data_IF_805843307665
#
_entry.id   IF_805843307665
#
_cell.length_a   1.000
_cell.length_b   1.000
_cell.length_c   1.000
_cell.angle_alpha   90.00
_cell.angle_beta   90.00
_cell.angle_gamma   90.00
#
_symmetry.space_group_name_H-M   'P 1'
#
loop_
_entity.id
_entity.type
_entity.pdbx_description
1 polymer ?
#
# COMPACT_ATOMS: atom_id res chain seq x y z
N UNK A 1 -2.17 27.85 -10.43
CA UNK A 1 -1.77 26.33 -11.61
C UNK A 1 -1.32 25.53 -11.14
N UNK A 2 -1.66 24.33 -11.34
CA UNK A 2 -1.43 22.69 -10.79
C UNK A 2 -0.07 22.63 -11.19
N UNK A 3 1.01 22.20 -10.78
CA UNK A 3 2.45 21.93 -11.52
C UNK A 3 2.65 20.41 -11.34
N UNK A 4 2.26 19.35 -10.21
CA UNK A 4 2.03 18.11 -10.49
C UNK A 4 1.39 17.68 -9.86
N UNK A 5 0.70 16.24 -9.71
CA UNK A 5 -0.51 15.72 -9.15
C UNK A 5 0.72 14.12 -8.86
N UNK A 6 0.44 14.08 -7.57
CA UNK A 6 0.95 12.36 -7.03
C UNK A 6 -0.45 11.74 -6.54
N UNK A 7 -0.12 10.55 -6.82
CA UNK A 7 -0.86 9.47 -6.50
C UNK A 7 -0.75 8.75 -6.10
N UNK A 8 -0.92 8.36 -4.93
CA UNK A 8 -1.16 7.04 -3.88
C UNK A 8 -1.46 5.97 -4.92
N UNK A 9 -1.18 4.27 -4.33
CA UNK A 9 -0.94 3.49 -5.20
C UNK A 9 -1.82 2.56 -4.81
N UNK A 10 -1.99 2.18 -3.49
CA UNK A 10 -3.16 1.64 -2.95
C UNK A 10 -4.12 2.11 -2.32
N UNK A 11 -5.34 1.65 -2.61
CA UNK A 11 -6.25 2.64 -2.39
C UNK A 11 -6.84 4.00 -3.12
N UNK A 12 -6.09 4.44 -3.91
CA UNK A 12 -6.45 4.93 -4.77
C UNK A 12 -6.05 5.00 -6.13
N UNK A 13 -4.99 4.51 -6.98
CA UNK A 13 -5.15 4.35 -8.56
C UNK A 13 -4.92 2.33 -8.09
N UNK A 14 -4.64 1.51 -7.71
CA UNK A 14 -5.44 0.22 -7.48
C UNK A 14 -5.79 0.17 -6.29
N UNK A 15 -7.46 -0.94 -6.60
CA UNK A 15 -7.37 -1.47 -5.18
C UNK A 15 -7.59 -2.75 -5.21
N UNK A 16 -7.83 -3.60 -3.98
CA UNK A 16 -7.91 -4.93 -3.50
C UNK A 16 -9.05 -5.98 -4.50
N UNK A 17 -8.99 -6.84 -5.22
CA UNK A 17 -10.21 -7.76 -5.52
C UNK A 17 -10.89 -8.31 -4.77
N UNK A 18 -9.77 -9.04 -3.82
CA UNK A 18 -10.74 -9.41 -2.70
C UNK A 18 -10.17 -8.51 -1.17
N UNK A 19 -10.69 -7.78 -0.74
CA UNK A 19 -10.88 -7.15 0.40
C UNK A 19 -9.76 -8.20 1.45
N UNK A 20 -9.24 -7.05 1.84
CA UNK A 20 -8.08 -7.35 2.96
C UNK A 20 -6.88 -8.19 2.38
N UNK A 21 -6.42 -8.21 1.00
CA UNK A 21 -5.20 -8.48 0.43
C UNK A 21 -3.77 -8.03 1.41
N UNK A 22 -4.13 -6.82 1.78
CA UNK A 22 -3.06 -6.35 2.88
C UNK A 22 -2.77 -6.65 4.27
N UNK A 23 -4.05 -7.23 4.52
CA UNK A 23 -4.14 -7.84 6.15
C UNK A 23 -4.32 -9.30 6.11
N UNK A 24 -3.91 -9.97 4.97
CA UNK A 24 -3.89 -11.32 4.62
C UNK A 24 -2.31 -11.58 4.61
N UNK A 25 -1.59 -10.35 3.79
CA UNK A 25 0.03 -10.76 3.87
C UNK A 25 0.61 -10.29 5.66
N UNK A 26 -0.04 -9.43 6.46
CA UNK A 26 0.51 -8.78 7.18
C UNK A 26 0.06 -10.95 8.23
N UNK A 27 -1.20 -11.22 8.12
CA UNK A 27 -1.59 -12.52 8.94
C UNK A 27 -0.09 -13.47 8.52
N UNK A 28 -0.73 -13.62 7.22
CA UNK A 28 -0.04 -14.61 6.80
C UNK A 28 2.15 -14.59 7.53
N UNK A 29 2.45 -13.24 7.43
CA UNK A 29 3.67 -12.94 8.01
C UNK A 29 3.91 -13.28 9.61
N UNK A 30 2.99 -13.08 10.35
CA UNK A 30 2.73 -12.89 11.62
C UNK A 30 2.79 -14.62 11.88
N UNK A 31 2.16 -15.40 11.56
CA UNK A 31 1.21 -16.77 11.68
C UNK A 31 2.78 -17.22 11.40
N UNK A 32 3.40 -17.71 10.09
CA UNK A 32 4.67 -18.18 9.80
C UNK A 32 6.64 -17.48 11.17
N UNK A 33 6.15 -16.54 11.51
CA UNK A 33 7.01 -16.49 12.38
C UNK A 33 6.12 -16.86 14.10
N UNK A 34 5.65 -17.60 14.26
CA UNK A 34 4.54 -18.17 15.26
C UNK A 34 4.18 -16.77 16.66
N UNK A 35 4.15 -15.79 15.75
CA UNK A 35 3.42 -14.53 16.66
C UNK A 35 1.79 -14.41 16.11
N UNK A 36 1.43 -14.33 17.60
CA UNK A 36 0.04 -13.83 17.31
C UNK A 36 -0.36 -12.52 16.97
N UNK A 37 -1.26 -12.08 16.21
CA UNK A 37 -1.65 -11.26 15.17
C UNK A 37 -3.14 -10.76 15.64
N UNK A 38 -3.27 -9.34 16.53
CA UNK A 38 -4.78 -8.97 16.35
C UNK A 38 -4.88 -7.95 15.40
N UNK A 39 -5.92 -8.36 14.39
CA UNK A 39 -6.10 -7.72 13.19
C UNK A 39 -6.93 -6.27 13.36
N UNK A 40 -6.77 -6.28 15.09
CA UNK A 40 -7.43 -4.93 15.53
C UNK A 40 -6.35 -3.86 15.53
N UNK A 41 -4.87 -4.26 16.20
CA UNK A 41 -4.33 -3.29 16.16
C UNK A 41 -3.51 -2.81 15.07
N UNK A 42 -3.74 -3.51 13.65
CA UNK A 42 -3.37 -3.33 12.16
C UNK A 42 -3.89 -1.76 12.12
N UNK A 43 -5.43 -1.61 12.56
CA UNK A 43 -6.54 -0.48 12.18
C UNK A 43 -5.95 0.13 12.55
N UNK A 44 -5.57 0.98 13.92
CA UNK A 44 -5.12 2.02 14.50
C UNK A 44 -3.62 2.42 13.79
N UNK A 45 -2.78 1.45 12.85
CA UNK A 45 -1.64 1.92 12.45
C UNK A 45 -1.62 1.90 10.68
N UNK A 46 -2.94 1.93 10.14
CA UNK A 46 -3.17 2.40 8.59
C UNK A 46 -2.71 3.83 8.48
N UNK A 47 -2.34 3.70 6.98
CA UNK A 47 -1.43 5.01 6.69
C UNK A 47 0.04 4.88 6.97
N UNK A 48 0.57 4.02 7.88
CA UNK A 48 1.59 4.16 8.09
C UNK A 48 2.46 3.09 7.04
N UNK A 49 3.96 3.55 7.31
CA UNK A 49 4.55 2.28 6.45
C UNK A 49 4.97 0.99 7.19
N UNK A 50 4.66 0.08 6.36
CA UNK A 50 4.38 -1.28 6.67
C UNK A 50 5.26 -1.69 8.05
N UNK A 51 7.12 -1.48 8.02
CA UNK A 51 7.83 -2.07 8.69
C UNK A 51 7.45 -1.21 9.86
N UNK A 52 7.22 0.05 9.68
CA UNK A 52 6.52 0.65 11.20
C UNK A 52 5.56 0.02 11.86
N UNK A 53 4.57 -0.41 10.98
CA UNK A 53 3.57 -1.44 11.76
C UNK A 53 3.77 -2.57 12.30
N UNK A 54 4.75 -3.41 11.87
CA UNK A 54 5.22 -4.50 12.39
C UNK A 54 6.07 -4.09 13.39
N UNK A 55 6.98 -3.02 13.60
CA UNK A 55 7.39 -3.25 15.06
C UNK A 55 6.64 -2.66 16.15
N UNK A 56 5.45 -1.71 15.80
CA UNK A 56 4.70 -1.21 16.92
C UNK A 56 3.85 -2.55 17.24
N UNK A 57 3.45 -3.25 16.44
CA UNK A 57 2.50 -4.75 16.99
C UNK A 57 3.77 -5.41 18.25
N UNK A 58 4.79 -5.83 17.52
CA UNK A 58 5.74 -6.69 18.66
C UNK A 58 5.81 -5.62 19.70
N UNK A 59 6.26 -4.46 19.62
CA UNK A 59 6.11 -3.90 20.49
C UNK A 59 5.01 -4.31 21.80
N UNK A 60 3.85 -3.53 21.51
CA UNK A 60 2.33 -3.74 21.65
C UNK A 60 2.52 -5.49 22.56
N UNK A 61 2.98 -6.46 22.10
CA UNK A 61 3.03 -7.52 22.41
C UNK A 61 4.09 -7.97 23.38
N UNK A 62 5.29 -7.04 23.46
CA UNK A 62 6.18 -7.16 24.43
C UNK A 62 7.31 -8.29 23.63
N UNK A 63 7.11 -8.59 22.25
CA UNK A 63 8.11 -9.45 21.47
C UNK A 63 9.53 -8.73 20.93
N UNK A 64 10.22 -9.48 21.01
CA UNK A 64 11.55 -9.05 20.47
C UNK A 64 11.44 -8.62 19.09
N UNK A 65 12.16 -7.09 18.87
CA UNK A 65 12.42 -6.19 17.83
C UNK A 65 13.10 -7.15 16.35
N UNK A 66 13.97 -7.74 16.79
CA UNK A 66 14.88 -8.70 15.82
C UNK A 66 13.83 -9.28 15.06
N UNK A 67 12.85 -9.88 15.00
CA UNK A 67 11.87 -10.29 14.29
C UNK A 67 11.42 -9.63 13.54
N UNK A 68 11.74 -8.11 13.34
CA UNK A 68 11.02 -7.17 12.71
C UNK A 68 11.36 -7.42 11.17
N UNK A 69 12.50 -7.41 10.92
CA UNK A 69 13.29 -7.62 9.49
C UNK A 69 12.47 -9.32 8.96
N UNK A 70 13.04 -10.21 9.45
CA UNK A 70 11.91 -11.59 8.68
C UNK A 70 10.54 -11.45 8.95
N UNK A 71 9.94 -10.70 9.54
CA UNK A 71 8.39 -10.97 9.20
C UNK A 71 8.00 -9.79 7.88
N UNK A 72 8.70 -8.55 8.34
CA UNK A 72 8.60 -7.81 6.72
C UNK A 72 9.30 -8.32 5.67
N UNK A 73 10.15 -9.33 5.96
CA UNK A 73 10.40 -10.13 4.35
C UNK A 73 8.90 -10.59 3.67
N UNK A 74 8.50 -11.97 4.88
CA UNK A 74 7.89 -13.00 4.74
C UNK A 74 6.41 -11.55 3.88
N UNK A 75 6.41 -10.88 4.61
CA UNK A 75 5.40 -9.87 4.36
C UNK A 75 5.18 -9.31 2.54
N UNK A 76 6.61 -8.81 2.97
CA UNK A 76 6.55 -8.66 0.62
C UNK A 76 6.96 -9.60 -0.30
N UNK A 77 7.51 -11.10 0.38
CA UNK A 77 6.96 -12.02 -0.85
C UNK A 77 5.78 -12.60 -0.88
N UNK A 78 4.86 -12.47 0.32
CA UNK A 78 3.18 -12.34 0.05
C UNK A 78 2.76 -11.54 -0.83
N UNK A 79 2.93 -10.38 -0.40
CA UNK A 79 2.52 -9.32 -1.11
C UNK A 79 2.60 -9.08 -2.61
N UNK A 80 4.20 -9.51 -2.93
CA UNK A 80 4.33 -9.68 -4.44
C UNK A 80 3.56 -11.04 -4.97
N UNK A 81 3.54 -11.65 -4.43
CA UNK A 81 2.88 -13.56 -4.85
C UNK A 81 1.63 -12.83 -4.91
N UNK A 82 1.05 -12.56 -4.64
CA UNK A 82 -0.63 -11.53 -4.62
C UNK A 82 -0.91 -10.59 -5.19
N UNK A 83 0.39 -10.21 -6.03
CA UNK A 83 -0.06 -8.61 -6.75
C UNK A 83 -0.85 -8.70 -8.04
N UNK A 84 -1.24 -9.99 -8.25
CA UNK A 84 -2.32 -10.49 -8.95
C UNK A 84 -3.86 -10.26 -8.35
N UNK A 85 -4.23 -10.09 -7.44
CA UNK A 85 -5.20 -9.98 -6.59
C UNK A 85 -5.72 -8.34 -6.56
N UNK A 86 -4.62 -7.50 -7.24
CA UNK A 86 -5.59 -6.14 -7.27
C UNK A 86 -5.51 -5.65 -8.28
N UNK A 87 -6.80 -4.81 -8.65
CA UNK A 87 -7.20 -4.13 -10.20
C UNK A 87 -6.91 -2.55 -10.14
N UNK A 88 -7.34 -2.16 -11.12
CA UNK A 88 -6.95 -0.63 -11.18
C UNK A 88 -8.50 -0.02 -10.82
N UNK A 89 -8.34 0.96 -9.98
CA UNK A 89 -9.44 1.40 -9.11
C UNK A 89 -10.58 2.47 -10.38
N UNK A 90 -11.62 2.29 -10.24
CA UNK A 90 -12.45 3.14 -11.23
C UNK A 90 -11.95 4.73 -11.83
N UNK A 91 -12.12 5.39 -13.00
CA UNK A 91 -11.88 6.37 -13.19
C UNK A 91 -10.39 7.04 -12.98
N UNK A 92 -9.43 5.80 -12.76
CA UNK A 92 -7.94 6.15 -12.62
C UNK A 92 -7.38 6.48 -14.24
N UNK A 93 -7.84 5.72 -14.88
CA UNK A 93 -6.97 6.08 -16.35
C UNK A 93 -7.95 7.19 -17.08
N UNK A 94 -8.95 8.13 -16.80
CA UNK A 94 -9.86 9.42 -17.21
C UNK A 94 -8.85 10.04 -16.46
N UNK A 95 -8.71 10.02 -15.06
CA UNK A 95 -7.96 11.10 -14.62
C UNK A 95 -6.86 11.07 -14.87
N UNK A 96 -5.70 10.24 -15.23
CA UNK A 96 -4.66 10.22 -15.31
C UNK A 96 -4.63 10.72 -17.18
N UNK A 97 -5.34 10.58 -18.06
CA UNK A 97 -5.23 11.07 -19.72
C UNK A 97 -5.85 12.42 -19.74
N UNK A 98 -7.01 13.05 -18.91
CA UNK A 98 -7.58 14.40 -18.52
C UNK A 98 -6.19 15.26 -17.82
N UNK A 99 -5.65 14.92 -16.91
CA UNK A 99 -4.43 15.76 -16.83
C UNK A 99 -3.14 15.60 -18.02
N UNK A 100 -3.25 14.71 -18.78
CA UNK A 100 -1.87 14.54 -19.75
C UNK A 100 -2.46 15.58 -20.57
N UNK A 101 -3.72 15.53 -21.28
CA UNK A 101 -4.21 16.30 -22.34
C UNK A 101 -4.21 17.80 -22.15
N UNK A 102 -4.79 18.14 -20.52
CA UNK A 102 -4.79 19.65 -20.15
C UNK A 102 -3.16 19.70 -19.85
N UNK A 103 -2.30 19.39 -19.81
CA UNK A 103 -0.68 19.53 -19.96
C UNK A 103 -0.32 19.81 -21.38
N UNK A 104 -0.69 19.50 -22.10
CA UNK A 104 -0.26 19.06 -23.74
C UNK A 104 -0.84 20.04 -24.31
N UNK A 105 -2.30 20.93 -24.37
CA UNK A 105 -2.90 22.37 -24.57
C UNK A 105 -1.88 23.61 -23.95
N UNK A 106 -1.63 23.44 -22.35
CA UNK A 106 -1.23 24.14 -22.11
C UNK A 106 0.37 24.64 -22.98
N UNK A 107 1.26 23.93 -23.18
CA UNK A 107 2.56 23.37 -24.28
C UNK A 107 2.24 24.31 -25.60
N UNK A 108 1.22 24.16 -25.95
CA UNK A 108 0.88 25.02 -27.58
C UNK A 108 0.45 26.29 -27.22
N UNK A 109 0.24 26.76 -26.46
CA UNK A 109 -0.43 28.00 -26.45
C UNK A 109 0.85 28.82 -25.91
N UNK A 110 2.33 28.26 -25.78
CA UNK A 110 3.19 29.11 -25.12
C UNK A 110 4.23 29.49 -26.38
N UNK A 111 3.62 29.09 -27.37
CA UNK A 111 4.70 28.95 -28.82
C UNK A 111 3.72 29.90 -29.86
N UNK A 112 2.82 30.37 -29.40
CA UNK A 112 2.22 31.18 -30.44
C UNK A 112 2.23 32.87 -29.87
#
# INVERSE_FOLDING_TARGET
MIKAVLFDLIGTTVIEYIPEVINNCFQNAFYECQVPLDISALKAHRGKDKKVIIQNVLLLNHLPLSMGDEIYRLFKTKLTSDADKFSLNRGTIEIMMYLLFSAHEKSRILYC
#
